data_IF_827768919385
#
_entry.id   IF_827768919385
#
_cell.length_a   1.000
_cell.length_b   1.000
_cell.length_c   1.000
_cell.angle_alpha   90.00
_cell.angle_beta   90.00
_cell.angle_gamma   90.00
#
_symmetry.space_group_name_H-M   'P 1'
#
loop_
_entity.id
_entity.type
_entity.pdbx_description
1 polymer ?
#
# COMPACT_ATOMS: atom_id res chain seq x y z
N UNK A 1 -12.90 -1.79 -61.56
CA UNK A 1 -13.11 -1.95 -60.45
C UNK A 1 -12.79 -2.84 -59.56
N UNK A 2 -12.39 -3.77 -59.31
CA UNK A 2 -12.12 -4.94 -58.36
C UNK A 2 -10.89 -4.75 -57.27
N UNK A 3 -9.49 -4.05 -58.71
CA UNK A 3 -8.22 -3.19 -57.65
C UNK A 3 -8.93 -2.38 -56.57
N UNK A 4 -9.68 -1.32 -56.77
CA UNK A 4 -9.68 -0.06 -55.88
C UNK A 4 -11.05 -0.95 -54.63
N UNK A 5 -11.53 -1.71 -54.77
CA UNK A 5 -11.93 -2.33 -53.33
C UNK A 5 -11.10 -3.04 -52.67
N UNK A 6 -10.27 -3.52 -52.75
CA UNK A 6 -8.96 -4.48 -52.17
C UNK A 6 -8.32 -3.55 -51.47
N UNK A 7 -8.44 -2.15 -51.70
CA UNK A 7 -7.45 -1.07 -51.52
C UNK A 7 -8.24 -0.64 -50.34
N UNK A 8 -9.44 -0.18 -50.21
CA UNK A 8 -10.29 -0.01 -49.03
C UNK A 8 -10.50 -0.98 -47.88
N UNK A 9 -10.81 -2.06 -48.40
CA UNK A 9 -10.49 -2.54 -47.36
C UNK A 9 -9.17 -2.95 -46.66
N UNK A 10 -8.25 -2.71 -47.32
CA UNK A 10 -7.17 -2.98 -46.34
C UNK A 10 -6.86 -1.64 -46.07
N UNK A 11 -7.23 -0.70 -45.94
CA UNK A 11 -6.98 0.61 -44.91
C UNK A 11 -8.22 0.28 -43.97
N UNK A 12 -9.25 -0.54 -43.87
CA UNK A 12 -9.84 -0.58 -42.79
C UNK A 12 -9.48 -1.10 -42.21
N UNK A 13 -8.32 -2.07 -41.70
CA UNK A 13 -7.51 -3.03 -41.05
C UNK A 13 -6.99 -2.32 -39.91
N UNK A 14 -6.32 -1.22 -40.54
CA UNK A 14 -4.90 -0.60 -39.58
C UNK A 14 -5.62 0.58 -38.47
N UNK A 15 -6.79 -0.02 -37.71
CA UNK A 15 -7.30 1.00 -36.46
C UNK A 15 -7.65 0.27 -35.31
N UNK A 16 -6.86 -0.54 -35.03
CA UNK A 16 -6.75 -0.89 -33.45
C UNK A 16 -5.42 -0.42 -32.69
N UNK A 17 -5.54 1.16 -32.67
CA UNK A 17 -4.90 2.27 -31.25
C UNK A 17 -5.59 1.08 -30.08
N UNK A 18 -4.17 0.55 -29.44
CA UNK A 18 -4.24 0.00 -28.02
C UNK A 18 -4.78 1.50 -27.16
N UNK A 19 -5.74 1.57 -26.48
CA UNK A 19 -5.50 2.98 -25.79
C UNK A 19 -4.34 2.35 -24.59
N UNK A 20 -3.28 3.15 -24.53
CA UNK A 20 -2.19 3.27 -23.50
C UNK A 20 -3.07 4.11 -22.51
N UNK A 21 -3.31 3.23 -21.64
CA UNK A 21 -4.15 4.04 -20.09
C UNK A 21 -2.88 4.09 -19.39
N UNK A 22 -2.40 6.15 -19.49
CA UNK A 22 -1.60 6.73 -18.82
C UNK A 22 -1.51 6.50 -17.62
N UNK A 23 -1.08 5.66 -17.17
CA UNK A 23 -1.56 5.48 -15.29
C UNK A 23 -0.59 6.53 -14.34
N UNK A 24 -1.58 7.36 -13.83
CA UNK A 24 -1.22 8.43 -13.10
C UNK A 24 -0.52 7.99 -11.94
N UNK A 25 0.69 8.41 -12.01
CA UNK A 25 2.05 8.10 -11.25
C UNK A 25 1.36 8.34 -9.63
N UNK A 26 0.81 9.88 -9.21
CA UNK A 26 -0.09 10.50 -8.12
C UNK A 26 -1.04 9.40 -7.79
N UNK A 27 -1.83 8.94 -8.08
CA UNK A 27 -2.59 8.15 -8.07
C UNK A 27 -2.19 6.87 -7.54
N UNK A 28 -1.22 6.25 -8.41
CA UNK A 28 -0.75 4.68 -7.54
C UNK A 28 0.27 4.77 -6.43
N UNK A 29 0.64 5.84 -6.41
CA UNK A 29 1.22 6.60 -5.03
C UNK A 29 0.75 6.68 -4.12
N UNK A 30 -0.75 7.35 -3.83
CA UNK A 30 -2.06 7.14 -3.32
C UNK A 30 -2.03 6.18 -2.67
N UNK A 31 -2.52 5.41 -3.60
CA UNK A 31 -2.91 3.73 -3.98
C UNK A 31 -1.91 2.85 -2.26
N UNK A 32 -0.49 2.81 -3.09
CA UNK A 32 0.24 2.35 -2.22
C UNK A 32 0.41 2.83 -0.77
N UNK A 33 0.37 4.11 -0.86
CA UNK A 33 0.48 4.42 0.50
C UNK A 33 -0.56 4.35 1.48
N UNK A 34 -1.34 4.34 1.08
CA UNK A 34 -3.07 3.25 2.02
C UNK A 34 -2.96 2.41 2.31
N UNK A 35 -2.72 1.26 1.06
CA UNK A 35 -2.80 0.08 1.78
C UNK A 35 -1.28 -0.69 2.26
N UNK A 36 -0.37 0.34 2.29
CA UNK A 36 0.82 -0.07 2.98
C UNK A 36 0.51 -0.05 4.48
N UNK A 37 -0.20 1.50 4.68
CA UNK A 37 -0.43 2.03 6.11
C UNK A 37 -1.70 0.80 6.51
N UNK A 38 -2.76 0.19 5.88
CA UNK A 38 -3.38 -0.35 6.21
C UNK A 38 -3.11 -2.03 6.39
N UNK A 39 -2.30 -2.52 5.93
CA UNK A 39 -1.42 -3.95 6.19
C UNK A 39 -0.39 -3.85 7.73
N UNK A 40 -0.31 -2.59 7.71
CA UNK A 40 0.74 -2.29 8.68
C UNK A 40 -0.20 -1.83 9.58
N UNK A 41 -1.40 -1.48 9.88
CA UNK A 41 -2.33 -1.46 10.91
C UNK A 41 -2.95 -2.71 11.22
N UNK A 42 -3.31 -3.48 10.23
CA UNK A 42 -3.52 -5.28 10.50
C UNK A 42 -2.47 -6.01 11.04
N UNK A 43 -0.86 -5.69 10.93
CA UNK A 43 0.11 -6.45 11.72
C UNK A 43 0.21 -5.89 12.80
N UNK A 44 0.26 -4.70 13.14
CA UNK A 44 0.04 -4.39 14.84
C UNK A 44 -0.90 -4.61 15.63
N UNK A 45 -2.50 -4.92 15.07
CA UNK A 45 -3.38 -5.15 15.96
C UNK A 45 -3.33 -6.93 16.00
N UNK A 46 -2.57 -7.33 15.39
CA UNK A 46 -2.19 -8.89 15.49
C UNK A 46 -1.47 -8.83 16.70
N UNK A 47 -0.78 -8.02 17.14
CA UNK A 47 -0.06 -8.06 18.28
C UNK A 47 -0.60 -8.50 19.46
N UNK A 48 0.14 -9.46 20.47
CA UNK A 48 -0.50 -9.53 21.42
C UNK A 48 -0.77 -8.43 22.79
N UNK A 49 -1.86 -7.57 23.33
CA UNK A 49 -1.47 -6.37 24.21
C UNK A 49 -0.41 -6.70 25.54
N UNK A 50 -0.32 -7.77 25.84
CA UNK A 50 0.65 -8.30 27.08
C UNK A 50 2.51 -8.25 26.11
N UNK A 51 2.32 -8.27 25.18
CA UNK A 51 3.50 -8.14 25.04
C UNK A 51 4.09 -7.12 25.06
N UNK A 52 5.60 -7.16 25.85
CA UNK A 52 6.29 -5.74 26.36
C UNK A 52 8.00 -5.79 25.17
N UNK A 53 8.66 -5.00 24.95
CA UNK A 53 10.00 -5.04 24.47
C UNK A 53 11.01 -4.17 25.59
N UNK A 54 12.08 -4.66 25.76
CA UNK A 54 12.87 -3.87 26.38
C UNK A 54 13.47 -2.87 26.00
N UNK A 55 13.23 -1.91 26.09
CA UNK A 55 14.32 -0.19 26.07
C UNK A 55 15.49 -0.06 26.63
N UNK A 56 15.50 -0.74 27.27
CA UNK A 56 16.87 -1.13 28.34
C UNK A 56 16.32 -0.17 29.73
N UNK A 57 17.39 1.14 30.28
CA UNK A 57 16.85 1.67 31.40
C UNK A 57 17.81 0.56 32.83
N UNK A 58 19.06 0.61 32.62
CA UNK A 58 19.86 -0.61 33.39
C UNK A 58 20.52 1.06 34.68
N UNK A 59 19.40 1.29 34.43
CA UNK A 59 19.92 2.64 36.06
C UNK A 59 19.18 2.53 37.18
N UNK A 60 19.73 2.37 38.07
CA UNK A 60 19.79 2.48 39.44
C UNK A 60 18.65 3.85 39.88
N UNK A 61 17.68 3.54 40.54
CA UNK A 61 17.06 4.91 41.51
C UNK A 61 17.59 5.31 42.83
N UNK A 62 16.97 6.23 43.22
CA UNK A 62 17.80 6.55 44.41
C UNK A 62 17.98 5.73 45.22
N UNK A 63 17.14 5.01 45.55
CA UNK A 63 17.17 3.76 46.52
C UNK A 63 18.25 2.59 46.30
N UNK A 64 18.51 2.36 45.23
CA UNK A 64 19.21 1.89 44.86
C UNK A 64 18.68 0.45 44.21
N UNK A 65 17.25 0.46 43.72
CA UNK A 65 17.13 -0.50 42.90
C UNK A 65 17.24 -0.53 41.27
N UNK A 66 17.47 -1.38 40.64
CA UNK A 66 17.22 -1.94 39.17
C UNK A 66 15.61 -1.43 38.46
N UNK A 67 15.75 -0.12 38.03
CA UNK A 67 15.12 0.47 37.09
C UNK A 67 14.65 -0.17 35.66
N UNK A 68 14.27 -1.01 35.40
CA UNK A 68 13.74 -2.05 34.07
C UNK A 68 12.80 -1.01 33.42
N UNK A 69 12.67 -0.63 32.30
CA UNK A 69 11.78 0.49 30.98
C UNK A 69 11.51 -1.17 30.08
N UNK A 70 10.23 -1.00 30.02
CA UNK A 70 10.07 -1.93 28.85
C UNK A 70 8.66 -1.44 27.83
N UNK A 71 8.22 -0.91 26.67
CA UNK A 71 7.38 -0.74 26.01
C UNK A 71 6.25 -1.33 25.74
N UNK A 72 4.75 -1.83 25.23
CA UNK A 72 4.56 -2.40 24.64
C UNK A 72 4.75 -2.93 23.21
N UNK A 73 5.01 -3.88 22.51
CA UNK A 73 5.51 -4.46 21.32
C UNK A 73 4.92 -3.77 20.06
N UNK A 74 3.61 -3.41 20.11
CA UNK A 74 2.76 -2.39 19.47
C UNK A 74 3.15 -0.85 19.61
N UNK A 75 3.82 -0.31 20.33
CA UNK A 75 4.31 0.83 20.29
C UNK A 75 5.90 1.15 20.11
N UNK A 76 6.94 -0.07 20.65
CA UNK A 76 7.84 0.02 20.23
C UNK A 76 8.62 0.25 18.41
N UNK A 77 9.47 1.23 18.75
CA UNK A 77 9.86 2.51 17.71
C UNK A 77 10.83 1.05 17.14
N UNK A 78 11.66 0.50 17.50
CA UNK A 78 12.16 -0.70 17.15
C UNK A 78 11.46 -2.14 16.26
N UNK A 79 10.80 -2.34 16.91
CA UNK A 79 9.39 -3.46 16.13
C UNK A 79 8.68 -2.64 14.66
N UNK A 80 8.27 -1.59 15.22
CA UNK A 80 6.91 -0.79 13.83
C UNK A 80 8.08 -0.63 12.69
N UNK A 81 9.65 -0.04 12.92
CA UNK A 81 10.53 -0.09 12.11
C UNK A 81 10.50 -1.47 11.35
N UNK A 82 11.00 -2.60 12.10
CA UNK A 82 10.46 -4.15 11.34
C UNK A 82 9.48 -3.72 10.86
N UNK A 83 8.39 -4.33 11.31
CA UNK A 83 7.13 -3.81 10.83
C UNK A 83 7.37 -3.11 9.34
N UNK A 84 7.66 -2.33 9.34
CA UNK A 84 7.15 -1.10 8.08
C UNK A 84 7.87 -1.41 6.81
N UNK A 85 9.16 -2.29 7.41
CA UNK A 85 10.27 -2.99 6.00
C UNK A 85 9.51 -4.02 5.77
N UNK A 86 8.96 -5.36 6.48
CA UNK A 86 8.19 -6.15 6.62
C UNK A 86 6.74 -6.17 5.51
N UNK A 87 6.16 -5.13 5.64
CA UNK A 87 4.90 -4.76 5.08
C UNK A 87 5.46 -4.51 3.18
N UNK A 88 6.49 -3.65 3.29
CA UNK A 88 6.43 -4.03 1.54
C UNK A 88 6.85 -4.88 0.84
N UNK A 89 7.42 -6.72 1.32
CA UNK A 89 7.38 -7.30 0.85
C UNK A 89 6.14 -7.85 0.78
N UNK A 90 5.16 -7.53 1.53
CA UNK A 90 3.72 -8.20 0.72
C UNK A 90 3.04 -7.30 0.20
N UNK A 91 4.11 -6.70 -0.78
CA UNK A 91 3.37 -5.56 -1.97
C UNK A 91 3.63 -6.42 -3.02
N UNK A 92 4.23 -7.78 -2.89
CA UNK A 92 4.46 -8.53 -4.06
C UNK A 92 3.05 -9.60 -4.29
N UNK A 93 2.07 -9.28 -3.53
CA UNK A 93 0.80 -10.44 -3.37
C UNK A 93 -0.30 -9.57 -4.23
N UNK A 94 0.23 -8.09 -4.42
CA UNK A 94 -0.63 -7.22 -4.95
C UNK A 94 -0.15 -6.93 -6.85
N UNK A 95 -1.51 -6.68 -7.16
CA UNK A 95 -1.00 -6.47 -8.85
C UNK A 95 -1.98 -4.85 -9.23
N UNK A 96 -1.69 -4.25 -9.67
CA UNK A 96 -2.40 -3.14 -10.43
C UNK A 96 -3.51 -3.57 -11.64
N UNK A 97 -4.67 -3.21 -10.96
CA UNK A 97 -5.90 -3.45 -11.59
C UNK A 97 -6.72 -2.00 -12.26
N UNK A 98 -7.58 -2.01 -12.92
CA UNK A 98 -8.71 -0.86 -12.99
C UNK A 98 -9.91 -1.89 -12.96
N UNK A 99 -10.94 -0.81 -12.46
CA UNK A 99 -12.34 -1.23 -12.05
C UNK A 99 -13.26 -1.32 -13.47
N UNK A 100 -13.75 -2.93 -13.68
CA UNK A 100 -14.33 -2.50 -15.28
C UNK A 100 -15.58 -1.78 -15.23
N UNK A 101 -15.76 -1.23 -14.02
CA UNK A 101 -17.22 -0.35 -13.72
C UNK A 101 -17.01 1.07 -14.22
N UNK A 102 -15.93 1.57 -13.88
CA UNK A 102 -15.84 2.80 -13.79
C UNK A 102 -14.23 2.83 -14.52
N UNK A 103 -13.34 2.25 -14.81
CA UNK A 103 -12.24 2.02 -14.74
C UNK A 103 -11.26 2.71 -13.83
N UNK A 104 -11.29 2.36 -12.51
CA UNK A 104 -10.45 3.46 -11.60
C UNK A 104 -9.04 2.91 -11.19
N UNK A 105 -8.34 2.83 -10.78
CA UNK A 105 -6.99 2.35 -10.95
C UNK A 105 -7.22 1.80 -9.41
N UNK A 106 -7.28 0.45 -9.16
CA UNK A 106 -6.85 0.01 -7.73
C UNK A 106 -5.77 -0.99 -7.97
N UNK A 107 -5.43 -1.09 -6.42
CA UNK A 107 -4.28 -2.34 -5.99
C UNK A 107 -4.74 -3.79 -5.66
N UNK A 108 -5.36 -4.58 -6.44
CA UNK A 108 -5.90 -5.88 -6.22
C UNK A 108 -4.84 -6.89 -5.40
N UNK A 109 -5.11 -7.53 -3.88
CA UNK A 109 -4.56 -8.33 -3.44
C UNK A 109 -5.50 -9.85 -4.37
N UNK A 110 -4.39 -10.46 -4.76
CA UNK A 110 -4.73 -11.73 -5.41
C UNK A 110 -5.02 -12.69 -4.63
N UNK A 111 -4.37 -13.04 -3.18
CA UNK A 111 -4.55 -13.88 -2.36
C UNK A 111 -5.07 -13.80 -0.93
N UNK A 112 -6.45 -13.17 -0.74
CA UNK A 112 -7.02 -12.89 0.75
C UNK A 112 -6.33 -13.62 1.65
N UNK A 113 -6.20 -12.70 2.68
CA UNK A 113 -5.98 -12.96 4.30
C UNK A 113 -5.89 -14.45 4.98
N UNK A 114 -7.47 -15.44 4.61
CA UNK A 114 -7.86 -16.58 4.44
C UNK A 114 -7.26 -17.67 3.15
N UNK A 115 -6.02 -17.49 2.37
CA UNK A 115 -6.06 -17.92 1.76
C UNK A 115 -6.39 -18.25 0.37
N UNK A 116 -7.16 -17.76 -0.08
CA UNK A 116 -8.62 -17.82 -1.01
C UNK A 116 -8.14 -16.60 -2.24
N UNK A 117 -8.27 -17.09 -3.41
CA UNK A 117 -8.31 -16.45 -4.98
C UNK A 117 -9.35 -15.12 -4.60
N UNK A 118 -8.83 -13.87 -4.68
CA UNK A 118 -9.90 -13.11 -4.04
C UNK A 118 -11.24 -12.83 -5.41
N UNK A 119 -12.20 -12.84 -5.36
CA UNK A 119 -13.24 -12.71 -5.74
C UNK A 119 -13.17 -11.46 -6.79
N UNK A 120 -13.17 -10.14 -6.50
CA UNK A 120 -13.08 -9.29 -7.02
C UNK A 120 -12.22 -9.07 -8.10
N UNK A 121 -11.65 -10.17 -8.59
CA UNK A 121 -10.39 -10.84 -9.36
C UNK A 121 -11.41 -10.51 -10.81
N UNK A 122 -12.41 -11.10 -10.55
CA UNK A 122 -13.89 -11.26 -11.79
C UNK A 122 -14.03 -9.72 -12.11
N UNK A 123 -14.00 -8.82 -11.53
CA UNK A 123 -14.44 -7.33 -11.63
C UNK A 123 -13.26 -6.80 -12.24
N UNK A 124 -12.43 -6.52 -12.32
CA UNK A 124 -11.02 -5.63 -12.66
C UNK A 124 -10.12 -6.35 -13.37
N UNK A 125 -9.95 -5.47 -14.34
CA UNK A 125 -8.65 -5.83 -15.68
C UNK A 125 -7.24 -5.21 -14.99
N UNK A 126 -6.62 -6.63 -15.06
CA UNK A 126 -5.33 -6.34 -14.52
C UNK A 126 -4.52 -5.91 -15.56
N UNK A 127 -3.71 -4.92 -14.58
CA UNK A 127 -2.45 -3.98 -15.52
C UNK A 127 -1.23 -4.78 -15.57
N UNK A 128 -0.95 -5.44 -17.07
CA UNK A 128 0.57 -5.64 -16.65
C UNK A 128 1.60 -4.52 -16.37
N UNK A 129 2.27 -4.77 -16.10
CA UNK A 129 3.78 -3.99 -15.74
C UNK A 129 4.59 -4.71 -16.47
N UNK A 130 5.75 -4.18 -17.14
CA UNK A 130 7.28 -4.38 -18.02
C UNK A 130 7.89 -5.01 -16.54
N UNK A 131 8.18 -4.94 -16.13
CA UNK A 131 8.74 -5.67 -14.12
C UNK A 131 7.83 -6.30 -13.17
N UNK A 132 7.00 -6.85 -13.71
CA UNK A 132 5.59 -8.08 -13.14
C UNK A 132 5.32 -7.42 -11.46
N UNK A 133 5.10 -6.44 -11.56
CA UNK A 133 4.98 -5.87 -9.95
C UNK A 133 5.73 -5.30 -9.11
N UNK A 134 6.63 -5.60 -9.56
CA UNK A 134 8.14 -5.52 -8.58
C UNK A 134 7.86 -3.99 -7.96
N UNK A 135 7.28 -2.96 -9.14
CA UNK A 135 7.41 -1.36 -9.16
C UNK A 135 6.42 -1.08 -7.80
N UNK A 136 5.15 -2.11 -7.40
CA UNK A 136 4.66 -1.70 -5.87
C UNK A 136 5.73 -1.64 -4.69
N UNK A 137 6.37 -2.80 -4.70
CA UNK A 137 7.34 -3.15 -3.66
C UNK A 137 8.08 -1.76 -3.70
N UNK A 138 8.68 -1.27 -4.68
CA UNK A 138 9.68 -0.22 -4.84
C UNK A 138 9.06 1.21 -4.36
N UNK A 139 8.06 1.40 -4.92
CA UNK A 139 6.79 2.18 -4.40
C UNK A 139 6.88 2.69 -2.84
N UNK A 140 6.69 1.33 -2.04
CA UNK A 140 6.11 1.17 -0.85
C UNK A 140 7.31 1.10 0.14
N UNK A 141 8.55 0.84 -0.56
CA UNK A 141 9.74 1.12 0.35
C UNK A 141 10.34 2.85 0.61
N UNK A 142 9.99 3.04 -0.76
CA UNK A 142 10.55 4.73 -0.92
C UNK A 142 9.37 5.36 -0.29
N UNK A 143 7.95 5.39 -0.46
CA UNK A 143 7.45 6.48 0.66
C UNK A 143 7.45 5.71 2.20
N UNK A 144 7.68 4.32 2.74
CA UNK A 144 7.51 3.81 3.93
C UNK A 144 8.67 4.24 4.83
N UNK A 145 10.03 4.07 4.28
CA UNK A 145 10.77 4.87 4.23
C UNK A 145 10.94 6.95 4.45
N UNK A 146 10.11 7.38 3.87
CA UNK A 146 10.16 8.69 3.80
C UNK A 146 9.07 8.85 4.68
N UNK A 147 8.28 8.41 5.14
CA UNK A 147 7.63 8.33 6.18
C UNK A 147 7.25 8.04 7.98
N UNK A 148 8.36 6.68 7.29
CA UNK A 148 8.75 6.00 8.93
C UNK A 148 8.34 7.11 10.39
N UNK A 149 8.99 8.06 10.50
CA UNK A 149 9.14 8.61 11.75
C UNK A 149 7.51 9.05 12.21
N UNK A 150 6.72 9.62 11.30
CA UNK A 150 5.78 10.00 11.52
C UNK A 150 4.29 9.28 11.86
N UNK A 151 5.21 7.58 11.05
CA UNK A 151 4.24 6.29 10.72
C UNK A 151 4.50 5.98 12.10
N UNK A 152 5.17 5.77 12.48
CA UNK A 152 5.90 5.71 14.15
C UNK A 152 5.15 6.35 15.43
N UNK A 153 4.84 7.57 15.51
CA UNK A 153 4.92 8.12 16.02
C UNK A 153 3.23 8.13 16.61
N UNK A 154 2.54 8.14 15.39
CA UNK A 154 0.97 8.06 15.18
C UNK A 154 0.93 6.56 15.47
N UNK A 155 1.58 5.55 15.76
CA UNK A 155 1.20 4.26 16.01
C UNK A 155 1.53 4.34 17.24
N UNK A 156 2.36 5.19 18.38
CA UNK A 156 2.65 4.99 19.58
C UNK A 156 1.58 6.16 20.40
N UNK A 157 0.94 7.02 19.47
CA UNK A 157 0.07 8.06 20.11
C UNK A 157 -1.43 7.56 20.07
N UNK A 158 -1.77 6.39 19.90
CA UNK A 158 -2.80 5.67 19.29
C UNK A 158 -4.06 6.94 18.25
N UNK A 159 -3.23 7.03 17.01
CA UNK A 159 -3.92 8.08 16.43
C UNK A 159 -4.65 7.03 15.21
N UNK A 160 -5.98 7.53 15.57
CA UNK A 160 -7.15 7.25 14.53
C UNK A 160 -6.94 7.49 13.20
N UNK A 161 -7.46 6.80 12.02
CA UNK A 161 -7.29 7.05 10.49
C UNK A 161 -5.93 7.75 10.07
N UNK A 162 -5.30 6.85 10.91
CA UNK A 162 -3.32 7.17 10.36
C UNK A 162 -2.95 6.96 8.57
N UNK A 163 -4.52 6.25 7.53
CA UNK A 163 -3.54 6.74 6.37
C UNK A 163 -4.32 7.73 5.72
N UNK A 164 -4.96 8.65 6.36
CA UNK A 164 -5.87 9.69 6.48
C UNK A 164 -4.88 10.91 6.59
N UNK A 165 -3.80 10.95 8.11
CA UNK A 165 -3.21 11.75 8.26
C UNK A 165 -1.80 11.51 7.63
N UNK A 166 -1.22 10.14 7.79
CA UNK A 166 -0.18 10.15 6.55
C UNK A 166 0.09 10.52 4.99
N UNK A 167 -0.91 9.74 4.32
CA UNK A 167 -0.92 9.78 3.37
C UNK A 167 -1.53 11.07 2.96
N UNK A 168 -2.51 11.52 3.17
CA UNK A 168 -3.15 12.99 2.55
C UNK A 168 -2.61 14.11 3.35
N UNK A 169 -2.40 14.23 4.99
CA UNK A 169 -2.27 15.33 5.72
C UNK A 169 -0.72 16.29 5.49
N UNK A 170 -0.10 14.87 6.08
CA UNK A 170 1.18 14.99 5.86
C UNK A 170 1.99 15.19 4.95
N UNK A 171 2.29 13.97 4.39
CA UNK A 171 2.90 13.94 2.99
C UNK A 171 2.40 14.09 1.43
N UNK A 172 0.68 14.86 1.30
CA UNK A 172 0.37 15.12 0.52
C UNK A 172 0.43 13.79 -0.50
N UNK A 173 0.34 13.07 -0.28
CA UNK A 173 0.76 12.05 -1.70
C UNK A 173 -0.59 11.64 -2.24
N UNK A 174 -1.52 11.75 -1.44
CA UNK A 174 -3.00 11.71 -2.17
C UNK A 174 -3.58 13.30 -2.24
N UNK A 175 -4.35 13.90 -3.06
CA UNK A 175 -4.61 14.88 -3.57
C UNK A 175 -6.07 14.65 -2.61
N UNK A 176 -6.48 15.78 -1.51
CA UNK A 176 -7.75 15.72 -0.81
C UNK A 176 -8.72 16.24 -1.84
N UNK A 177 -9.85 15.64 -1.62
CA UNK A 177 -10.60 15.93 -2.80
C UNK A 177 -11.49 14.31 -3.81
N UNK A 178 -10.14 13.71 -3.99
CA UNK A 178 -10.79 12.62 -5.13
C UNK A 178 -10.59 11.26 -4.00
N UNK A 179 -12.25 10.92 -3.99
CA UNK A 179 -13.11 9.92 -3.25
C UNK A 179 -12.08 8.66 -4.03
N UNK A 180 -11.20 8.59 -3.04
CA UNK A 180 -10.24 6.85 -3.60
C UNK A 180 -11.61 6.27 -2.77
N UNK A 181 -12.53 4.91 -3.86
CA UNK A 181 -13.69 4.75 -3.33
C UNK A 181 -13.38 3.44 -2.46
N UNK A 182 -13.76 4.39 -0.91
CA UNK A 182 -13.52 3.40 0.26
C UNK A 182 -14.85 2.54 0.46
N UNK A 183 -14.77 1.50 -0.50
CA UNK A 183 -16.14 0.34 -0.57
C UNK A 183 -15.62 -0.45 -0.75
N UNK A 184 -15.13 -1.74 0.31
CA UNK A 184 -14.95 -2.78 0.21
C UNK A 184 -14.62 -3.48 1.64
#
# INVERSE_FOLDING_TARGET
MKFVIFVILFYCFNNNIGATTKIDAQELRCLVCKISLQELDKAVNKIDPTKTVDIGGYRLDSDGNYVHKSVSQAKSEIHLSELIEDICTKMDDYVRATWKTNGTLTLLKLITDDGKMNSDMAEVDLIQDDDLNKSLKYYCEGIMEELEDNIIKHFQDDSENIHTKVCVEESKICRSGKRVSEEL
#
